data_IF_231155029106
#
_entry.id   IF_231155029106
#
_cell.length_a   1.000
_cell.length_b   1.000
_cell.length_c   1.000
_cell.angle_alpha   90.00
_cell.angle_beta   90.00
_cell.angle_gamma   90.00
#
_symmetry.space_group_name_H-M   'P 1'
#
loop_
_entity.id
_entity.type
_entity.pdbx_description
1 polymer ?
#
# COMPACT_ATOMS: atom_id res chain seq x y z
N UNK A 1 11.90 14.35 15.67
CA UNK A 1 12.83 14.92 16.48
C UNK A 1 12.15 14.56 18.05
N UNK A 2 13.02 13.97 18.80
CA UNK A 2 12.51 13.05 20.60
C UNK A 2 13.39 13.93 21.16
N UNK A 3 14.43 14.52 20.98
CA UNK A 3 15.37 14.44 21.97
C UNK A 3 15.85 16.46 21.68
N UNK A 4 16.48 17.47 22.52
CA UNK A 4 17.28 18.45 21.58
C UNK A 4 18.53 18.08 21.34
N UNK A 5 19.25 17.63 21.56
CA UNK A 5 20.19 16.46 20.17
C UNK A 5 19.94 16.65 19.08
N UNK A 6 19.00 15.97 18.79
CA UNK A 6 18.47 15.76 17.38
C UNK A 6 18.15 16.97 16.48
N UNK A 7 17.48 17.78 17.85
CA UNK A 7 17.25 19.40 16.86
C UNK A 7 18.61 20.01 16.58
N UNK A 8 19.45 19.73 17.33
CA UNK A 8 20.51 20.71 16.90
C UNK A 8 21.33 20.19 15.78
N UNK A 9 21.02 18.64 15.70
CA UNK A 9 21.88 17.79 14.62
C UNK A 9 20.89 18.41 13.07
N UNK A 10 19.43 18.50 13.50
CA UNK A 10 18.96 19.18 12.29
C UNK A 10 19.14 20.36 12.11
N UNK A 11 19.41 21.11 12.90
CA UNK A 11 19.58 23.18 12.67
C UNK A 11 20.92 23.04 12.04
N UNK A 12 22.29 22.05 12.17
CA UNK A 12 23.13 21.99 11.71
C UNK A 12 23.33 21.64 10.11
N UNK A 13 22.30 20.61 9.86
CA UNK A 13 22.12 19.75 8.66
C UNK A 13 21.54 20.85 7.53
N UNK A 14 21.13 21.45 8.22
CA UNK A 14 19.80 22.54 7.59
C UNK A 14 20.76 24.03 7.46
N UNK A 15 22.15 24.27 8.15
CA UNK A 15 22.96 25.37 7.54
C UNK A 15 22.94 26.23 9.11
N UNK A 16 21.88 25.86 9.86
CA UNK A 16 21.58 26.88 10.66
C UNK A 16 21.55 28.22 10.77
N UNK A 17 19.80 28.42 9.60
CA UNK A 17 19.50 29.40 9.49
C UNK A 17 19.02 30.07 10.67
N UNK A 18 18.57 31.42 10.60
CA UNK A 18 18.34 32.21 11.85
C UNK A 18 17.43 32.57 12.39
N UNK A 19 16.91 31.56 11.75
CA UNK A 19 15.04 31.55 12.39
C UNK A 19 15.34 30.47 13.61
N UNK A 20 16.12 29.16 13.60
CA UNK A 20 16.15 28.53 14.32
C UNK A 20 16.57 28.85 15.87
N UNK A 21 17.65 30.52 15.94
CA UNK A 21 17.60 31.20 17.40
C UNK A 21 16.59 31.75 17.36
N UNK A 22 15.15 31.99 17.10
CA UNK A 22 14.10 31.78 18.10
C UNK A 22 13.67 31.69 19.15
N UNK A 23 13.17 31.94 20.09
CA UNK A 23 12.69 31.59 21.53
C UNK A 23 11.37 30.69 21.11
N UNK A 24 11.12 30.69 19.84
CA UNK A 24 9.98 30.13 20.04
C UNK A 24 10.39 28.32 19.64
N UNK A 25 11.55 28.18 18.99
CA UNK A 25 12.05 26.74 19.02
C UNK A 25 13.17 26.00 19.87
N UNK A 26 13.41 26.65 20.77
CA UNK A 26 14.27 27.04 21.89
C UNK A 26 14.30 25.54 22.41
N UNK A 27 13.58 24.90 22.75
CA UNK A 27 12.64 23.32 23.58
C UNK A 27 11.40 22.76 22.94
N UNK A 28 11.39 21.69 23.28
CA UNK A 28 10.57 20.84 22.88
C UNK A 28 9.45 21.43 22.83
N UNK A 29 8.57 22.10 23.93
CA UNK A 29 7.23 22.86 24.56
C UNK A 29 7.20 23.84 23.54
N UNK A 30 7.80 24.71 23.09
CA UNK A 30 7.72 25.84 22.31
C UNK A 30 7.75 25.51 21.14
N UNK A 31 8.38 24.66 20.65
CA UNK A 31 8.34 23.94 18.80
C UNK A 31 6.80 23.36 19.04
N UNK A 32 6.68 22.63 19.87
CA UNK A 32 5.49 22.17 19.78
C UNK A 32 4.08 23.43 19.66
N UNK A 33 3.98 24.45 19.89
CA UNK A 33 3.30 25.66 20.46
C UNK A 33 3.13 26.11 19.30
N UNK A 34 4.50 26.56 18.78
CA UNK A 34 4.69 27.14 17.04
C UNK A 34 4.59 25.91 16.03
N UNK A 35 4.64 24.89 16.21
CA UNK A 35 4.29 23.84 14.85
C UNK A 35 4.36 24.17 13.75
N UNK A 36 2.86 25.33 13.43
CA UNK A 36 2.95 25.93 12.16
C UNK A 36 3.34 26.30 11.11
N UNK A 37 4.61 27.49 11.85
CA UNK A 37 5.64 28.09 11.71
C UNK A 37 6.49 27.37 11.63
N UNK A 38 7.19 26.34 12.62
CA UNK A 38 8.32 25.68 11.93
C UNK A 38 8.11 24.68 11.09
N UNK A 39 7.02 24.01 10.78
CA UNK A 39 6.50 23.15 9.83
C UNK A 39 6.58 24.06 8.14
N UNK A 40 6.50 25.39 8.14
CA UNK A 40 6.12 26.13 7.35
C UNK A 40 8.33 26.01 6.70
N UNK A 41 8.90 26.08 7.48
CA UNK A 41 10.48 26.05 7.60
C UNK A 41 10.96 25.33 7.31
N UNK A 42 10.74 24.05 7.69
CA UNK A 42 11.17 22.38 7.52
C UNK A 42 10.70 22.29 6.21
N UNK A 43 9.32 22.72 5.76
CA UNK A 43 8.75 22.33 4.43
C UNK A 43 9.39 23.20 3.27
N UNK A 44 9.88 24.13 3.48
CA UNK A 44 10.73 25.16 2.67
C UNK A 44 12.14 24.51 2.56
N UNK A 45 12.60 23.80 3.33
CA UNK A 45 14.04 23.36 3.12
C UNK A 45 14.03 21.80 2.90
N UNK A 46 12.76 20.53 3.07
CA UNK A 46 12.95 19.72 2.33
C UNK A 46 12.09 19.42 1.23
N UNK A 47 11.49 20.94 0.65
CA UNK A 47 11.14 20.52 -1.05
C UNK A 47 12.51 20.69 -1.93
N UNK A 48 13.70 20.75 -1.15
CA UNK A 48 14.83 20.76 -2.04
C UNK A 48 15.31 19.42 -2.35
N UNK A 49 14.57 18.65 -1.84
CA UNK A 49 15.71 17.30 -1.60
C UNK A 49 14.55 16.29 -1.92
N UNK A 50 14.84 15.01 -2.94
CA UNK A 50 14.23 13.83 -2.94
C UNK A 50 14.08 13.52 -1.44
N UNK A 51 12.60 12.64 -1.13
CA UNK A 51 12.39 12.03 -0.38
C UNK A 51 13.43 10.76 0.30
N UNK A 52 14.19 10.16 -0.33
CA UNK A 52 14.88 8.87 0.28
C UNK A 52 16.20 9.67 -0.16
N UNK A 53 16.76 10.68 -0.71
CA UNK A 53 17.96 11.32 -0.40
C UNK A 53 17.98 11.82 1.32
N UNK A 54 16.79 12.32 1.57
CA UNK A 54 16.99 13.41 2.44
C UNK A 54 16.46 11.87 4.11
N UNK A 55 16.09 11.01 3.79
CA UNK A 55 15.42 10.53 5.06
C UNK A 55 17.31 9.83 4.90
N UNK A 56 18.05 9.38 3.88
CA UNK A 56 19.36 9.15 3.91
C UNK A 56 20.20 10.19 4.92
N UNK A 57 20.10 11.16 4.04
CA UNK A 57 20.77 12.79 5.17
C UNK A 57 20.49 12.72 6.51
N UNK A 58 19.05 12.45 7.38
CA UNK A 58 18.68 12.35 8.40
C UNK A 58 19.10 11.28 9.36
N UNK A 59 18.83 9.65 8.51
CA UNK A 59 19.41 8.85 9.39
C UNK A 59 21.15 8.41 9.71
N UNK A 60 21.84 9.52 8.81
CA UNK A 60 23.25 9.41 8.88
C UNK A 60 23.67 10.38 10.25
N UNK A 61 22.63 11.09 10.29
CA UNK A 61 22.72 13.00 11.59
C UNK A 61 21.95 11.77 12.72
N UNK A 62 22.05 10.20 12.64
CA UNK A 62 20.79 10.06 13.52
C UNK A 62 19.67 10.15 13.97
N UNK A 63 19.12 10.90 13.45
CA UNK A 63 17.62 11.47 13.24
C UNK A 63 16.66 10.64 12.72
N UNK A 64 15.50 9.97 13.31
CA UNK A 64 14.51 8.80 12.94
C UNK A 64 13.97 9.66 11.85
N UNK A 65 14.06 8.82 10.80
CA UNK A 65 12.85 9.32 9.24
C UNK A 65 12.70 8.45 8.55
N UNK A 66 11.89 8.37 7.47
CA UNK A 66 11.31 7.67 6.96
C UNK A 66 11.01 8.35 5.40
N UNK A 67 10.75 7.58 4.32
CA UNK A 67 10.20 8.31 2.92
C UNK A 67 9.07 8.04 3.05
N UNK A 68 8.32 8.76 2.54
CA UNK A 68 6.63 8.67 2.01
C UNK A 68 6.37 8.09 0.74
N UNK A 69 6.44 6.76 0.91
CA UNK A 69 6.79 6.13 -0.87
C UNK A 69 5.21 6.34 -1.48
N UNK A 70 5.07 6.27 -2.33
CA UNK A 70 3.91 5.55 -3.54
C UNK A 70 4.03 4.36 -3.93
N UNK A 71 3.08 3.84 -4.14
CA UNK A 71 2.75 2.26 -4.20
C UNK A 71 3.75 1.63 -5.27
N UNK A 72 4.40 2.01 -6.73
CA UNK A 72 5.63 1.70 -7.12
C UNK A 72 7.10 1.68 -6.49
N UNK A 73 7.07 2.54 -5.86
CA UNK A 73 8.09 2.95 -5.03
C UNK A 73 8.55 2.02 -4.18
N UNK A 74 7.19 1.83 -2.98
CA UNK A 74 7.33 0.41 -1.93
C UNK A 74 6.99 -0.90 -3.18
N UNK A 75 6.90 -1.17 -4.08
CA UNK A 75 7.04 -2.39 -4.57
C UNK A 75 8.19 -2.53 -5.53
N UNK A 76 8.94 -1.63 -5.39
CA UNK A 76 10.38 -1.43 -6.19
C UNK A 76 11.14 -1.46 -5.07
N UNK A 77 10.96 -0.90 -3.76
CA UNK A 77 12.05 -1.00 -2.91
C UNK A 77 12.89 -2.09 -2.30
N UNK A 78 14.45 -1.85 -2.48
CA UNK A 78 15.18 -3.00 -1.74
C UNK A 78 15.05 -3.47 -1.45
N UNK A 79 14.79 -2.88 0.18
CA UNK A 79 14.75 -3.34 1.66
C UNK A 79 13.08 -4.12 1.45
N UNK A 80 12.19 -4.32 0.72
CA UNK A 80 11.05 -4.91 0.63
C UNK A 80 11.42 -6.11 -0.03
N UNK A 81 12.25 -5.53 -1.19
CA UNK A 81 12.69 -6.87 -2.06
C UNK A 81 13.87 -7.96 -1.21
N UNK A 82 14.45 -7.56 -0.55
CA UNK A 82 15.02 -8.01 0.22
C UNK A 82 14.91 -9.10 1.21
N UNK A 83 13.82 -8.71 1.94
CA UNK A 83 13.10 -8.90 3.08
C UNK A 83 12.24 -9.90 2.44
N UNK A 84 11.80 -10.24 0.95
CA UNK A 84 11.10 -10.94 0.12
C UNK A 84 9.82 -10.97 0.69
N UNK A 85 9.21 -8.97 1.10
CA UNK A 85 7.64 -9.15 1.47
C UNK A 85 6.76 -9.29 0.52
N UNK A 86 6.88 -9.31 -0.41
CA UNK A 86 6.15 -9.76 -1.61
C UNK A 86 6.17 -11.11 -1.86
N UNK A 87 4.64 -11.40 -2.06
CA UNK A 87 4.06 -12.93 -2.70
C UNK A 87 3.51 -12.06 -4.10
N UNK A 88 4.13 -12.95 -5.06
CA UNK A 88 3.55 -13.35 -6.80
C UNK A 88 2.28 -14.53 -6.22
N UNK A 89 1.11 -14.25 -6.36
CA UNK A 89 -0.47 -15.11 -6.35
C UNK A 89 -0.96 -15.30 -7.87
N UNK A 90 -1.09 -16.22 -8.22
CA UNK A 90 -1.56 -16.53 -9.46
C UNK A 90 -2.65 -17.35 -9.46
N UNK A 91 -3.68 -16.20 -9.69
CA UNK A 91 -4.65 -16.32 -10.15
C UNK A 91 -5.97 -17.79 -10.51
N UNK A 92 -6.80 -18.38 -10.75
CA UNK A 92 -7.32 -19.37 -11.74
C UNK A 92 -7.48 -18.96 -12.93
N UNK A 93 -7.36 -19.39 -14.14
CA UNK A 93 -7.61 -19.23 -15.52
C UNK A 93 -9.33 -18.23 -15.44
N UNK A 94 -9.89 -18.67 -14.92
CA UNK A 94 -11.47 -18.70 -14.97
C UNK A 94 -11.65 -16.86 -14.15
N UNK A 95 -10.63 -16.90 -13.57
CA UNK A 95 -10.79 -15.11 -12.91
C UNK A 95 -10.54 -14.32 -13.89
N UNK A 96 -9.82 -14.62 -15.03
CA UNK A 96 -8.91 -13.40 -15.91
C UNK A 96 -7.58 -12.72 -15.53
N UNK A 97 -7.68 -12.68 -14.23
CA UNK A 97 -6.66 -12.03 -13.23
C UNK A 97 -5.57 -12.60 -13.45
N UNK A 98 -5.11 -13.45 -13.95
CA UNK A 98 -3.43 -13.78 -14.17
C UNK A 98 -2.15 -13.73 -12.51
N UNK A 99 -1.84 -13.06 -12.75
CA UNK A 99 -0.74 -13.25 -11.40
C UNK A 99 -0.96 -12.01 -11.24
N UNK A 100 -0.64 -11.66 -9.75
CA UNK A 100 -0.93 -10.40 -9.15
C UNK A 100 0.12 -10.50 -7.71
N UNK A 101 0.65 -9.39 -7.40
CA UNK A 101 1.77 -9.26 -6.41
C UNK A 101 0.98 -8.45 -5.18
N UNK A 102 0.86 -9.44 -4.19
CA UNK A 102 0.58 -9.33 -2.63
C UNK A 102 1.57 -9.00 -1.74
N UNK A 103 0.64 -8.16 -0.50
CA UNK A 103 1.86 -8.16 0.89
C UNK A 103 1.71 -8.99 1.16
N UNK A 104 2.85 -9.51 1.60
CA UNK A 104 3.34 -10.86 2.35
C UNK A 104 2.98 -10.32 4.19
N UNK A 105 3.43 -11.05 4.82
CA UNK A 105 3.63 -11.06 6.09
C UNK A 105 4.53 -10.65 6.88
N UNK A 106 4.83 -9.53 7.66
CA UNK A 106 6.12 -8.31 8.50
C UNK A 106 6.75 -9.35 9.04
N UNK A 107 6.23 -10.21 9.78
CA UNK A 107 7.29 -11.37 10.29
C UNK A 107 7.63 -12.88 9.70
N UNK A 108 9.09 -12.89 10.21
CA UNK A 108 9.22 -13.95 9.58
C UNK A 108 9.69 -15.27 10.95
N UNK A 109 8.84 -16.48 10.68
CA UNK A 109 9.04 -17.61 11.62
C UNK A 109 10.12 -18.70 11.16
N UNK A 110 10.83 -18.84 11.64
CA UNK A 110 11.87 -19.74 11.15
C UNK A 110 11.58 -21.45 11.07
N UNK A 111 10.76 -21.40 11.91
CA UNK A 111 10.24 -23.18 12.28
C UNK A 111 9.34 -22.87 11.60
N UNK A 112 8.35 -22.07 11.59
CA UNK A 112 7.02 -22.21 10.34
C UNK A 112 6.42 -21.16 9.80
N UNK A 113 7.57 -21.33 8.38
CA UNK A 113 7.59 -20.20 7.57
C UNK A 113 6.29 -20.09 6.97
N UNK A 114 5.63 -18.98 6.63
CA UNK A 114 4.19 -18.72 6.07
C UNK A 114 4.17 -18.07 4.73
N UNK A 115 3.74 -18.50 3.93
CA UNK A 115 3.38 -18.20 2.79
C UNK A 115 1.73 -18.21 2.52
N UNK A 116 1.36 -17.03 0.95
CA UNK A 116 0.33 -17.31 0.19
C UNK A 116 0.03 -18.46 -0.43
N UNK A 117 -0.27 -19.91 0.24
CA UNK A 117 0.09 -21.09 -0.51
C UNK A 117 -0.81 -21.48 -1.82
N UNK A 118 -2.59 -20.28 -1.69
CA UNK A 118 -3.55 -20.56 -2.34
C UNK A 118 -4.28 -19.24 -2.97
N UNK A 119 -4.68 -18.74 -3.98
CA UNK A 119 -5.40 -17.24 -4.47
C UNK A 119 -6.41 -17.37 -3.12
N UNK A 120 -7.19 -16.45 -3.78
CA UNK A 120 -8.67 -16.37 -2.91
C UNK A 120 -9.45 -17.12 -3.53
N UNK A 121 -10.38 -17.95 -3.13
CA UNK A 121 -11.66 -18.71 -3.52
C UNK A 121 -11.91 -18.13 -4.70
N UNK A 122 -12.79 -18.87 -5.96
CA UNK A 122 -13.39 -18.58 -6.56
C UNK A 122 -15.15 -18.64 -5.97
N UNK A 123 -16.43 -17.86 -6.47
CA UNK A 123 -17.29 -17.87 -5.93
C UNK A 123 -17.87 -19.06 -5.42
N UNK A 124 -18.33 -19.96 -4.56
CA UNK A 124 -19.01 -21.11 -4.42
C UNK A 124 -18.20 -22.26 -4.55
N UNK A 125 -16.72 -22.09 -4.95
CA UNK A 125 -15.65 -23.12 -4.74
C UNK A 125 -16.07 -24.41 -3.44
N UNK A 126 -15.66 -23.74 -2.33
CA UNK A 126 -15.83 -24.53 -1.40
C UNK A 126 -17.10 -25.18 -0.45
N UNK A 127 -18.34 -24.66 -1.27
CA UNK A 127 -19.83 -25.06 -0.97
C UNK A 127 -20.03 -26.48 -0.99
N UNK A 128 -19.44 -27.15 -1.48
CA UNK A 128 -19.60 -28.59 -1.41
C UNK A 128 -18.63 -29.52 -0.21
N UNK A 129 -17.23 -29.13 -0.34
CA UNK A 129 -16.29 -29.26 0.68
C UNK A 129 -17.50 -29.00 2.40
N UNK A 130 -17.71 -27.71 2.22
CA UNK A 130 -17.98 -27.07 3.63
C UNK A 130 -19.39 -27.65 4.37
N UNK A 131 -20.02 -28.05 2.65
CA UNK A 131 -21.31 -28.25 3.09
C UNK A 131 -21.36 -29.80 4.12
N UNK A 132 -20.68 -30.96 2.80
CA UNK A 132 -20.60 -32.35 2.97
C UNK A 132 -19.40 -32.78 3.94
N UNK A 133 -18.57 -32.12 3.99
CA UNK A 133 -17.44 -32.50 5.21
C UNK A 133 -17.22 -31.42 6.80
N UNK A 134 -17.72 -30.50 6.60
CA UNK A 134 -17.77 -29.97 7.77
C UNK A 134 -19.22 -29.85 8.59
N UNK A 135 -20.18 -30.08 7.81
CA UNK A 135 -21.54 -29.60 8.08
C UNK A 135 -22.13 -31.24 7.79
N UNK A 136 -21.99 -32.21 7.07
CA UNK A 136 -22.55 -33.38 7.39
C UNK A 136 -23.57 -33.30 6.38
N UNK A 137 -24.15 -32.52 5.25
CA UNK A 137 -25.45 -32.36 4.61
C UNK A 137 -25.37 -33.51 3.46
N UNK A 138 -26.40 -34.28 3.60
CA UNK A 138 -26.18 -35.06 1.82
C UNK A 138 -26.85 -34.50 0.73
N UNK A 139 -26.68 -35.15 -0.02
CA UNK A 139 -26.25 -34.62 -1.77
C UNK A 139 -27.94 -34.07 -2.04
N UNK A 140 -28.60 -34.52 -1.11
CA UNK A 140 -30.42 -34.42 -1.60
C UNK A 140 -30.34 -32.92 -0.81
N UNK A 141 -29.85 -32.33 0.11
CA UNK A 141 -30.05 -31.31 1.04
C UNK A 141 -29.02 -30.15 -0.01
N UNK A 142 -28.17 -30.36 -0.22
CA UNK A 142 -27.14 -29.63 -0.69
C UNK A 142 -27.69 -29.02 -2.60
N UNK A 143 -28.50 -29.78 -3.39
CA UNK A 143 -28.79 -29.67 -4.28
C UNK A 143 -30.37 -28.89 -3.98
N UNK A 144 -31.06 -28.86 -3.29
CA UNK A 144 -32.01 -28.47 -2.80
C UNK A 144 -31.47 -26.69 -2.41
N UNK A 145 -30.19 -26.42 -1.33
CA UNK A 145 -29.93 -24.96 -2.03
C UNK A 145 -29.56 -24.81 -2.86
N UNK A 146 -28.96 -25.38 -4.07
CA UNK A 146 -28.49 -24.86 -5.13
C UNK A 146 -30.21 -24.35 -5.66
N UNK A 147 -30.99 -25.14 -5.73
CA UNK A 147 -32.42 -25.13 -6.33
C UNK A 147 -33.19 -23.91 -5.97
N UNK A 148 -32.88 -23.46 -4.79
CA UNK A 148 -33.78 -22.51 -4.05
C UNK A 148 -32.73 -21.14 -4.16
N UNK A 149 -31.66 -21.46 -4.69
CA UNK A 149 -30.16 -19.96 -5.01
C UNK A 149 -29.67 -19.93 -3.67
N UNK A 150 -30.07 -20.64 -3.04
CA UNK A 150 -29.58 -20.16 -1.23
C UNK A 150 -27.80 -20.26 -1.35
N UNK A 151 -27.38 -20.77 -2.51
CA UNK A 151 -25.94 -20.94 -3.04
C UNK A 151 -25.80 -21.67 -4.18
N UNK A 152 -24.83 -20.30 -4.59
CA UNK A 152 -24.10 -20.48 -6.42
C UNK A 152 -22.80 -20.69 -6.45
N UNK A 153 -22.48 -21.24 -7.34
CA UNK A 153 -21.17 -20.95 -8.02
C UNK A 153 -20.81 -20.39 -9.17
N UNK A 154 -21.98 -19.18 -9.67
CA UNK A 154 -21.67 -18.15 -10.42
C UNK A 154 -22.66 -17.23 -9.64
N UNK A 155 -21.87 -15.80 -10.46
CA UNK A 155 -22.47 -14.57 -9.92
C UNK A 155 -23.72 -14.21 -10.08
N UNK A 156 -24.81 -13.99 -9.75
CA UNK A 156 -26.05 -13.53 -9.61
C UNK A 156 -25.77 -12.25 -10.46
N UNK A 157 -26.40 -12.28 -11.70
CA UNK A 157 -26.41 -11.66 -12.80
C UNK A 157 -26.64 -9.99 -12.46
N UNK A 158 -26.30 -9.45 -12.09
CA UNK A 158 -25.65 -7.84 -12.02
C UNK A 158 -26.70 -7.25 -13.39
N UNK A 159 -27.47 -6.22 -12.91
CA UNK A 159 -27.80 -5.29 -14.18
C UNK A 159 -27.09 -4.85 -14.49
N UNK A 160 -27.34 -5.20 -16.23
CA UNK A 160 -26.50 -5.21 -17.37
C UNK A 160 -24.88 -3.89 -17.02
N UNK A 161 -23.73 -4.63 -16.59
CA UNK A 161 -22.83 -3.39 -16.39
C UNK A 161 -23.09 -2.57 -17.68
N UNK A 162 -22.66 -0.87 -16.81
CA UNK A 162 -22.16 0.50 -17.38
C UNK A 162 -21.39 -0.24 -18.79
N UNK A 163 -21.38 -0.24 -20.10
CA UNK A 163 -20.48 -0.04 -21.66
C UNK A 163 -19.29 0.29 -20.85
N UNK A 164 -17.89 -0.68 -21.03
CA UNK A 164 -16.57 -0.40 -20.56
C UNK A 164 -16.34 0.60 -21.06
N UNK A 165 -15.49 1.62 -19.89
CA UNK A 165 -15.26 3.19 -20.64
C UNK A 165 -13.93 2.58 -21.68
N UNK A 166 -13.62 3.31 -22.55
CA UNK A 166 -12.48 2.79 -23.51
C UNK A 166 -10.94 3.03 -22.90
N UNK A 167 -10.04 2.69 -23.05
CA UNK A 167 -9.33 2.97 -22.01
C UNK A 167 -8.60 4.39 -21.85
N UNK A 168 -8.56 5.34 -23.10
CA UNK A 168 -9.03 6.77 -23.05
C UNK A 168 -9.84 7.31 -22.24
N UNK A 169 -10.87 7.03 -21.89
CA UNK A 169 -12.09 7.45 -20.72
C UNK A 169 -11.77 6.97 -19.64
N UNK A 170 -10.87 5.90 -19.08
CA UNK A 170 -10.21 5.22 -18.05
C UNK A 170 -9.02 6.13 -17.42
N UNK A 171 -8.23 6.20 -19.00
CA UNK A 171 -6.73 7.58 -18.68
C UNK A 171 -7.46 8.85 -18.21
N UNK A 172 -8.61 9.50 -18.68
CA UNK A 172 -8.80 10.28 -18.58
C UNK A 172 -9.50 10.66 -17.01
N UNK A 173 -10.34 9.65 -16.63
CA UNK A 173 -11.29 9.44 -15.63
C UNK A 173 -9.60 9.86 -14.11
N UNK A 174 -8.64 8.82 -14.54
CA UNK A 174 -7.63 8.56 -13.53
C UNK A 174 -6.16 9.95 -13.24
N UNK A 175 -6.59 11.00 -14.86
CA UNK A 175 -6.07 12.31 -14.51
C UNK A 175 -6.80 13.16 -13.90
N UNK A 176 -7.98 13.23 -13.94
CA UNK A 176 -8.95 13.53 -12.93
C UNK A 176 -8.92 14.10 -11.65
N UNK A 177 -9.09 12.07 -10.95
CA UNK A 177 -8.60 11.83 -10.07
C UNK A 177 -7.07 12.70 -9.37
N UNK A 178 -6.41 12.59 -10.07
CA UNK A 178 -4.76 13.14 -9.67
C UNK A 178 -4.92 14.72 -9.58
N UNK A 179 -5.58 15.01 -11.01
CA UNK A 179 -6.10 16.72 -10.58
C UNK A 179 -6.61 17.30 -9.14
N UNK A 180 -7.70 16.12 -8.83
CA UNK A 180 -8.16 16.70 -7.51
C UNK A 180 -7.54 15.98 -6.34
N UNK A 181 -6.64 15.63 -5.92
CA UNK A 181 -5.12 15.16 -5.22
C UNK A 181 -6.19 13.93 -4.66
N UNK A 182 -7.37 13.13 -4.64
CA UNK A 182 -7.99 12.12 -4.93
C UNK A 182 -6.94 10.58 -4.87
N UNK A 183 -5.86 11.12 -5.83
CA UNK A 183 -5.34 9.75 -6.21
C UNK A 183 -3.94 10.20 -6.59
N UNK A 184 -2.72 9.84 -5.85
CA UNK A 184 -1.38 10.67 -5.89
C UNK A 184 -0.96 10.41 -7.18
N UNK A 185 -0.81 9.58 -8.10
CA UNK A 185 -0.33 9.48 -9.31
C UNK A 185 -1.13 7.81 -10.07
N UNK A 186 -0.86 7.87 -11.42
CA UNK A 186 -1.39 6.77 -12.55
C UNK A 186 -0.46 6.66 -13.42
N UNK A 187 -0.13 5.58 -13.21
CA UNK A 187 1.45 4.79 -14.18
C UNK A 187 0.42 3.67 -15.00
N UNK A 188 -0.02 3.93 -16.78
CA UNK A 188 -0.31 3.26 -17.53
C UNK A 188 0.29 1.96 -17.37
N UNK A 189 1.38 2.16 -17.68
CA UNK A 189 2.84 0.98 -17.99
C UNK A 189 3.40 0.43 -16.47
N UNK A 190 2.37 0.50 -15.48
CA UNK A 190 3.40 -0.34 -13.99
C UNK A 190 3.02 -1.43 -14.16
N UNK A 191 2.36 -2.38 -14.54
CA UNK A 191 2.62 -4.03 -15.06
C UNK A 191 3.92 -4.30 -15.67
N UNK A 192 4.15 -3.25 -16.72
CA UNK A 192 5.75 -3.72 -17.72
C UNK A 192 6.81 -3.23 -16.55
N UNK A 193 6.93 -2.13 -15.99
CA UNK A 193 7.86 -1.76 -15.12
C UNK A 193 7.69 -2.61 -13.87
N UNK A 194 7.09 -3.41 -13.26
CA UNK A 194 6.88 -4.54 -12.56
C UNK A 194 7.69 -6.07 -12.68
N UNK A 195 7.80 -5.89 -14.12
CA UNK A 195 7.80 -7.39 -14.62
C UNK A 195 6.67 -8.14 -14.49
N UNK A 196 5.43 -7.61 -14.62
CA UNK A 196 4.13 -8.47 -14.17
C UNK A 196 3.44 -8.96 -15.16
N UNK A 197 3.20 -10.53 -15.77
CA UNK A 197 2.45 -10.98 -17.15
C UNK A 197 1.33 -10.92 -17.07
#
# INVERSE_FOLDING_TARGET
IENDKQWQELCRLMGSPLWVENEKFNDGLSRWHNQDELDYHLGAWTSGYYHTELMTLLSRASIPSGAVMNAEEVLTDSHMKDRKFFEEVTFSPASEMGSRIYTGRPWKMSKTPSYISKPPPDLGEHNEFILTEMLGRSKSQIDELYSLGAITKEPVPLPKPEPRKSEAELLAAKEKEVKAGTLAGYDPDYRSKLGMK
#
